data_IF_300702126608
#
_entry.id   IF_300702126608
#
_cell.length_a   1.000
_cell.length_b   1.000
_cell.length_c   1.000
_cell.angle_alpha   90.00
_cell.angle_beta   90.00
_cell.angle_gamma   90.00
#
_symmetry.space_group_name_H-M   'P 1'
#
loop_
_entity.id
_entity.type
_entity.pdbx_description
1 polymer ?
#
# COMPACT_ATOMS: atom_id res chain seq x y z
N UNK A 1 15.09 -10.12 5.68
CA UNK A 1 13.67 -9.31 5.95
C UNK A 1 13.37 -8.33 7.50
N UNK A 2 14.08 -9.22 8.23
CA UNK A 2 13.84 -8.69 9.60
C UNK A 2 14.79 -7.20 9.83
N UNK A 3 15.41 -6.86 9.31
CA UNK A 3 15.66 -5.27 9.67
C UNK A 3 14.92 -4.39 9.07
N UNK A 4 13.94 -4.60 7.43
CA UNK A 4 13.05 -3.78 7.29
C UNK A 4 11.65 -3.89 7.81
N UNK A 5 11.60 -5.31 8.51
CA UNK A 5 10.65 -4.72 9.41
C UNK A 5 10.48 -4.59 10.76
N UNK A 6 11.63 -4.09 11.26
CA UNK A 6 12.54 -3.45 12.29
C UNK A 6 12.47 -1.70 12.12
N UNK A 7 12.51 -1.74 10.95
CA UNK A 7 12.70 -0.05 10.51
C UNK A 7 11.30 0.37 10.46
N UNK A 8 10.17 -0.26 10.07
CA UNK A 8 8.96 0.12 9.77
C UNK A 8 8.14 -0.25 10.97
N UNK A 9 8.43 -0.99 11.69
CA UNK A 9 7.97 -0.93 13.05
C UNK A 9 8.04 0.02 14.03
N UNK A 10 9.65 0.69 14.08
CA UNK A 10 10.25 1.41 14.76
C UNK A 10 9.18 3.09 14.25
N UNK A 11 8.89 3.06 12.89
CA UNK A 11 8.16 4.11 12.58
C UNK A 11 6.71 4.32 12.89
N UNK A 12 5.75 3.05 12.58
CA UNK A 12 4.87 2.94 13.79
C UNK A 12 5.21 3.63 14.87
N UNK A 13 5.94 3.04 15.54
CA UNK A 13 5.98 3.26 17.24
C UNK A 13 6.01 4.56 17.21
N UNK A 14 6.93 5.43 16.60
CA UNK A 14 7.07 7.00 17.20
C UNK A 14 5.87 7.55 16.23
N UNK A 15 4.89 7.02 15.56
CA UNK A 15 3.66 7.60 15.27
C UNK A 15 2.98 7.32 16.65
N UNK A 16 3.26 6.18 16.57
CA UNK A 16 2.18 6.12 18.16
C UNK A 16 2.09 6.74 19.31
N UNK A 17 3.99 6.76 19.89
CA UNK A 17 3.95 8.30 20.69
C UNK A 17 3.93 9.19 20.46
N UNK A 18 3.59 9.83 19.15
CA UNK A 18 2.76 11.38 18.87
C UNK A 18 1.37 11.31 18.68
N UNK A 19 0.97 10.33 18.01
CA UNK A 19 -0.68 10.43 17.69
C UNK A 19 -1.27 9.10 18.26
N UNK A 20 -0.75 8.72 19.56
CA UNK A 20 -1.69 7.30 20.04
C UNK A 20 -2.05 6.45 19.00
N UNK A 21 -3.16 5.63 19.41
CA UNK A 21 -3.50 3.96 19.05
C UNK A 21 -4.15 4.45 17.87
N UNK A 22 -4.58 4.24 16.93
CA UNK A 22 -5.60 4.11 15.98
C UNK A 22 -6.95 3.14 16.14
N UNK A 23 -8.18 3.18 16.42
CA UNK A 23 -8.85 1.89 16.20
C UNK A 23 -9.12 0.76 15.14
N UNK A 24 -8.92 1.47 14.20
CA UNK A 24 -8.52 0.77 12.56
C UNK A 24 -7.29 1.01 12.00
N UNK A 25 -6.78 -0.27 11.58
CA UNK A 25 -5.56 0.45 10.48
C UNK A 25 -6.15 -0.38 9.45
N UNK A 26 -6.32 0.55 8.30
CA UNK A 26 -6.18 -0.02 6.23
C UNK A 26 -5.20 0.22 5.54
N UNK A 27 -4.63 -1.09 5.09
CA UNK A 27 -3.33 -0.90 4.16
C UNK A 27 -3.75 -1.81 2.88
N UNK A 28 -2.77 -1.56 2.10
CA UNK A 28 -2.61 -2.17 0.78
C UNK A 28 -2.23 -3.36 0.90
N UNK A 29 -2.13 -5.06 0.96
CA UNK A 29 -1.36 -5.89 0.82
C UNK A 29 -0.55 -6.90 -0.44
N UNK A 30 0.50 -7.09 -0.89
CA UNK A 30 0.92 -7.73 -1.67
C UNK A 30 1.67 -9.14 -0.97
N UNK A 31 2.76 -8.31 -0.56
CA UNK A 31 3.86 -9.48 0.46
C UNK A 31 3.66 -9.97 1.78
N UNK A 32 2.95 -8.42 2.64
CA UNK A 32 2.77 -8.82 3.69
C UNK A 32 3.99 -8.29 5.14
N UNK A 33 5.06 -7.80 4.50
CA UNK A 33 6.19 -7.40 5.02
C UNK A 33 5.56 -6.08 6.04
N UNK A 34 4.87 -5.37 5.24
CA UNK A 34 4.22 -3.93 5.68
C UNK A 34 3.31 -4.12 6.98
N UNK A 35 1.97 -4.90 6.37
CA UNK A 35 1.01 -5.47 7.02
C UNK A 35 0.77 -5.96 8.35
N UNK A 36 2.54 -6.96 8.47
CA UNK A 36 3.07 -7.15 9.68
C UNK A 36 4.11 -6.08 10.80
N UNK A 37 4.39 -5.43 10.24
CA UNK A 37 4.96 -4.29 10.57
C UNK A 37 3.99 -2.88 11.22
N UNK A 38 2.68 -3.31 10.60
CA UNK A 38 1.61 -2.26 11.22
C UNK A 38 1.20 -3.16 12.57
N UNK A 39 1.04 -4.46 12.68
CA UNK A 39 0.15 -5.07 13.79
C UNK A 39 0.76 -5.18 14.71
N UNK A 40 2.93 -5.26 14.51
CA UNK A 40 4.12 -5.49 15.09
C UNK A 40 3.68 -4.21 16.05
N UNK A 41 3.58 -2.62 15.71
CA UNK A 41 3.69 -1.61 16.03
C UNK A 41 2.21 -1.01 16.35
N UNK A 42 1.16 -1.22 16.64
CA UNK A 42 -0.21 -0.87 16.49
C UNK A 42 -1.06 -2.49 16.98
N UNK A 43 -0.02 -3.15 18.06
CA UNK A 43 -0.48 -4.26 18.40
C UNK A 43 -2.26 -4.22 18.86
N UNK A 44 -3.06 -3.36 19.69
CA UNK A 44 -3.79 -3.04 20.22
C UNK A 44 -4.89 -2.55 19.17
N UNK A 45 -5.01 -2.11 17.56
CA UNK A 45 -5.60 -1.71 16.75
C UNK A 45 -6.43 -3.09 16.19
N UNK A 46 -7.41 -2.80 15.63
CA UNK A 46 -7.59 -3.60 14.39
C UNK A 46 -7.36 -3.44 13.16
N UNK A 47 -6.56 -4.39 12.27
CA UNK A 47 -6.08 -4.44 10.93
C UNK A 47 -6.75 -4.98 10.04
N UNK A 48 -6.80 -4.07 8.82
CA UNK A 48 -7.78 -4.48 7.83
C UNK A 48 -6.51 -4.51 6.48
N UNK A 49 -6.47 -5.72 5.68
CA UNK A 49 -6.30 -5.66 4.57
C UNK A 49 -6.78 -5.76 3.35
N UNK A 50 -6.19 -4.62 2.01
CA UNK A 50 -6.87 -4.50 1.28
C UNK A 50 -5.53 -5.81 0.26
N UNK A 51 -6.42 -7.13 -0.16
CA UNK A 51 -5.05 -7.68 -1.09
C UNK A 51 -5.07 -6.75 -2.87
N UNK A 52 -4.58 -6.09 -3.04
CA UNK A 52 -4.25 -6.04 -4.53
C UNK A 52 -3.59 -6.97 -5.68
N UNK A 53 -2.84 -7.73 -5.02
CA UNK A 53 -2.18 -8.85 -5.46
C UNK A 53 -2.75 -10.32 -5.10
N UNK A 54 -2.77 -11.16 -6.23
CA UNK A 54 -3.05 -12.71 -6.10
C UNK A 54 -2.62 -13.27 -5.49
N UNK A 55 -0.66 -12.94 -5.59
CA UNK A 55 0.00 -14.15 -4.96
C UNK A 55 0.58 -13.65 -3.37
N UNK A 56 -0.54 -13.12 -2.25
CA UNK A 56 -0.80 -13.29 -1.31
C UNK A 56 -0.30 -14.87 -0.70
N UNK A 57 0.74 -15.31 0.28
CA UNK A 57 0.69 -16.41 0.92
C UNK A 57 -0.16 -16.15 1.97
N UNK A 58 -0.39 -17.88 2.04
CA UNK A 58 -0.83 -17.90 3.89
C UNK A 58 -0.19 -17.58 4.99
N UNK A 59 -0.35 -17.32 6.05
CA UNK A 59 0.38 -16.75 6.93
C UNK A 59 0.65 -15.34 7.00
N UNK A 60 0.77 -14.83 6.02
CA UNK A 60 1.09 -13.52 5.56
C UNK A 60 0.25 -12.28 5.93
N UNK A 61 -1.17 -12.48 6.62
CA UNK A 61 -1.85 -11.64 6.81
C UNK A 61 -1.62 -11.68 8.05
N UNK A 62 -1.08 -12.54 9.31
CA UNK A 62 -1.52 -12.42 10.82
C UNK A 62 -2.47 -12.15 11.10
N UNK A 63 -3.04 -11.16 11.78
CA UNK A 63 -4.41 -11.34 12.26
C UNK A 63 -5.61 -10.57 11.44
N UNK A 64 -5.02 -9.32 10.94
CA UNK A 64 -5.77 -8.54 9.70
C UNK A 64 -6.73 -9.05 9.44
N UNK A 65 -8.27 -8.98 9.14
CA UNK A 65 -9.05 -8.96 8.12
C UNK A 65 -8.40 -8.62 6.87
N UNK A 66 -9.31 -9.26 5.79
CA UNK A 66 -8.82 -9.20 4.17
C UNK A 66 -10.00 -9.06 3.38
N UNK A 67 -9.85 -7.87 2.80
CA UNK A 67 -10.58 -7.74 1.72
C UNK A 67 -10.18 -8.02 0.22
N UNK A 68 -10.71 -8.67 -0.60
CA UNK A 68 -9.93 -9.04 -2.12
C UNK A 68 -10.23 -8.07 -3.23
N UNK A 69 -9.51 -6.90 -3.43
CA UNK A 69 -10.29 -6.04 -4.52
C UNK A 69 -9.95 -6.58 -6.22
N UNK A 70 -11.22 -6.38 -6.63
CA UNK A 70 -11.58 -7.35 -7.78
C UNK A 70 -10.25 -6.82 -9.39
N UNK A 71 -9.96 -5.65 -8.64
CA UNK A 71 -9.06 -5.42 -9.98
C UNK A 71 -7.52 -6.12 -10.30
N UNK A 72 -7.92 -5.78 -11.81
CA UNK A 72 -5.78 -6.34 -11.61
C UNK A 72 -4.91 -5.68 -10.92
N UNK A 73 -3.73 -6.29 -10.67
CA UNK A 73 -2.86 -5.50 -9.73
C UNK A 73 -2.22 -4.21 -10.76
N UNK A 74 -2.09 -4.33 -11.45
CA UNK A 74 -1.79 -3.39 -13.23
C UNK A 74 -2.51 -2.24 -13.24
N UNK A 75 -4.01 -2.08 -12.41
CA UNK A 75 -5.10 -1.72 -13.20
C UNK A 75 -5.04 -0.56 -11.68
N UNK A 76 -5.63 1.33 -12.28
CA UNK A 76 -5.29 1.64 -11.31
C UNK A 76 -7.12 2.23 -10.93
N UNK A 77 -7.49 2.27 -9.76
CA UNK A 77 -8.61 2.30 -9.60
C UNK A 77 -9.68 3.50 -9.81
N UNK A 78 -10.51 3.36 -10.09
CA UNK A 78 -11.71 4.03 -10.48
C UNK A 78 -11.44 5.56 -9.87
N UNK A 79 -11.72 6.60 -10.43
CA UNK A 79 -11.64 7.98 -10.48
C UNK A 79 -12.88 8.32 -9.10
N UNK A 80 -13.83 7.55 -9.56
CA UNK A 80 -14.88 8.08 -8.54
C UNK A 80 -14.29 7.24 -6.90
N UNK A 81 -13.52 6.08 -6.79
CA UNK A 81 -13.01 5.56 -5.78
C UNK A 81 -11.71 6.27 -5.36
N UNK A 82 -11.17 7.07 -5.43
CA UNK A 82 -10.01 7.61 -5.86
C UNK A 82 -9.75 8.27 -4.42
N UNK A 83 -9.05 8.38 -3.17
CA UNK A 83 -9.13 9.07 -1.97
C UNK A 83 -9.30 10.45 -2.43
N UNK A 84 -9.20 11.48 -1.79
CA UNK A 84 -9.16 13.30 -1.67
C UNK A 84 -7.25 13.47 -1.44
N UNK A 85 -6.75 12.86 -1.74
CA UNK A 85 -5.15 12.54 -1.12
C UNK A 85 -4.18 12.14 -2.30
N UNK A 86 -3.09 12.52 -2.63
CA UNK A 86 -2.33 11.44 -3.52
C UNK A 86 -1.88 10.37 -3.07
N UNK A 87 -2.32 9.67 -3.89
CA UNK A 87 -2.07 8.18 -3.50
C UNK A 87 -1.49 6.95 -4.64
N UNK A 88 -0.87 6.04 -4.67
CA UNK A 88 -0.11 4.97 -5.54
C UNK A 88 -1.87 4.05 -6.59
N UNK A 89 -2.12 5.10 -7.41
CA UNK A 89 -3.39 4.71 -8.29
C UNK A 89 -3.68 2.79 -8.22
N UNK A 90 -2.59 2.04 -8.60
CA UNK A 90 -3.04 0.47 -8.58
C UNK A 90 -2.73 0.14 -6.85
N UNK A 91 -2.61 0.88 -6.21
CA UNK A 91 -2.10 0.28 -5.08
C UNK A 91 -3.12 0.62 -4.10
N UNK A 92 -2.27 1.91 -3.39
CA UNK A 92 -3.10 2.37 -1.49
C UNK A 92 -4.59 2.84 -2.17
N UNK A 93 -4.67 3.90 -3.53
CA UNK A 93 -5.64 4.06 -4.18
C UNK A 93 -6.94 3.03 -3.76
N UNK A 94 -6.46 1.64 -3.80
CA UNK A 94 -7.74 0.41 -3.95
C UNK A 94 -8.32 0.60 -2.47
N UNK A 95 -7.35 0.66 -1.59
CA UNK A 95 -7.97 0.71 -0.28
C UNK A 95 -9.10 1.95 0.45
N UNK A 96 -9.21 2.82 0.04
CA UNK A 96 -10.24 3.80 0.19
C UNK A 96 -11.07 3.71 0.12
N UNK A 97 -11.44 3.02 -0.84
CA UNK A 97 -13.47 2.18 -0.83
C UNK A 97 -14.00 1.73 -0.08
N UNK A 98 -13.39 1.07 0.77
CA UNK A 98 -13.47 0.14 1.82
C UNK A 98 -13.68 0.51 3.43
N UNK A 99 -12.73 1.70 3.10
CA UNK A 99 -12.98 2.58 4.79
C UNK A 99 -14.43 2.94 4.91
N UNK A 100 -14.66 2.78 6.00
CA UNK A 100 -16.24 3.41 6.58
C UNK A 100 -15.88 4.87 6.50
N UNK A 101 -16.35 6.03 5.66
CA UNK A 101 -17.26 7.22 6.02
C UNK A 101 -17.86 7.29 7.33
N UNK A 102 -19.14 6.76 7.32
CA UNK A 102 -20.22 7.66 8.38
C UNK A 102 -19.69 6.97 9.78
N UNK A 103 -18.54 6.60 10.14
CA UNK A 103 -18.30 6.03 11.39
C UNK A 103 -16.86 6.88 11.71
N UNK A 104 -17.35 7.95 12.09
CA UNK A 104 -15.92 9.13 12.69
C UNK A 104 -15.16 8.67 13.87
N UNK A 105 -16.19 8.11 15.04
CA UNK A 105 -16.15 7.87 16.06
C UNK A 105 -15.57 6.37 16.08
N UNK A 106 -14.90 5.86 14.98
CA UNK A 106 -14.17 4.68 14.90
C UNK A 106 -12.69 4.83 15.06
N UNK A 107 -12.34 5.81 14.51
CA UNK A 107 -10.99 6.16 14.33
C UNK A 107 -10.65 4.83 13.03
N UNK A 108 -10.46 5.14 12.35
CA UNK A 108 -10.33 4.70 10.96
C UNK A 108 -9.10 5.75 10.53
N UNK A 109 -7.44 4.62 10.66
CA UNK A 109 -6.59 5.45 10.02
C UNK A 109 -6.04 4.41 8.73
N UNK A 110 -5.50 5.43 7.35
CA UNK A 110 -5.24 4.60 5.86
C UNK A 110 -3.74 4.87 6.43
N UNK A 111 -3.09 3.69 6.03
CA UNK A 111 -1.35 3.61 5.83
C UNK A 111 -1.39 4.04 4.25
N UNK A 112 -0.75 5.45 3.75
CA UNK A 112 -0.46 5.12 2.69
C UNK A 112 0.85 5.18 1.89
N UNK A 113 1.31 4.47 1.67
CA UNK A 113 2.76 4.35 1.12
C UNK A 113 3.24 5.39 0.37
N UNK A 114 2.75 5.91 -0.49
CA UNK A 114 3.33 7.20 -1.71
C UNK A 114 2.01 7.65 -2.23
N UNK A 115 2.91 7.93 -3.37
CA UNK A 115 2.15 9.01 -4.06
C UNK A 115 2.99 8.26 -5.65
N UNK A 116 2.21 9.14 -6.66
CA UNK A 116 2.57 8.90 -8.31
C UNK A 116 3.00 9.98 -8.36
N UNK A 117 4.32 9.85 -8.60
CA UNK A 117 5.44 11.00 -9.10
C UNK A 117 5.37 11.83 -10.21
N UNK A 118 5.22 13.69 -9.96
CA UNK A 118 5.09 14.16 -10.97
C UNK A 118 5.59 14.75 -12.00
N UNK A 119 6.35 14.22 -13.29
CA UNK A 119 7.20 14.32 -13.97
C UNK A 119 6.93 15.93 -14.68
N UNK A 120 7.59 16.68 -14.60
CA UNK A 120 7.31 17.81 -15.00
C UNK A 120 8.46 17.96 -16.41
N UNK A 121 9.20 17.04 -16.68
CA UNK A 121 10.10 16.32 -17.95
C UNK A 121 10.06 15.05 -18.22
N UNK A 122 9.25 15.21 -19.32
CA UNK A 122 8.72 13.67 -20.34
C UNK A 122 10.01 13.29 -20.66
N UNK A 123 11.47 14.06 -21.08
CA UNK A 123 12.62 13.49 -21.48
C UNK A 123 13.31 11.89 -20.69
N UNK A 124 12.71 11.49 -19.64
CA UNK A 124 12.95 10.58 -18.50
C UNK A 124 12.05 9.44 -19.34
N UNK A 125 10.61 9.46 -19.67
CA UNK A 125 10.04 8.59 -20.75
C UNK A 125 10.15 8.54 -21.80
N UNK A 126 10.62 9.46 -22.35
CA UNK A 126 11.35 9.13 -23.70
C UNK A 126 12.42 8.12 -23.92
N UNK A 127 13.77 8.47 -23.38
CA UNK A 127 14.54 7.61 -22.52
C UNK A 127 14.29 6.13 -22.53
N UNK A 128 13.82 5.95 -21.75
CA UNK A 128 12.83 4.41 -21.35
C UNK A 128 12.27 3.95 -22.52
N UNK A 129 11.47 4.42 -23.29
CA UNK A 129 10.83 4.27 -24.46
C UNK A 129 12.12 3.89 -25.59
N UNK A 130 13.02 5.17 -25.34
CA UNK A 130 13.85 4.23 -26.30
C UNK A 130 14.90 3.69 -26.26
N UNK A 131 14.68 3.36 -24.71
CA UNK A 131 15.56 1.75 -24.44
C UNK A 131 15.17 0.60 -24.53
N UNK A 132 13.72 0.87 -24.74
CA UNK A 132 13.02 -0.33 -24.92
C UNK A 132 12.62 -1.27 -26.32
N UNK A 133 13.24 0.21 -27.29
CA UNK A 133 13.52 -0.15 -28.79
C UNK A 133 14.63 -0.80 -28.94
N UNK A 134 15.97 -0.85 -28.11
CA UNK A 134 16.71 -1.63 -28.74
C UNK A 134 17.09 -3.00 -28.31
N UNK A 135 15.61 -3.51 -28.39
CA UNK A 135 15.77 -5.13 -27.93
C UNK A 135 15.65 -5.30 -27.24
N UNK A 136 15.67 -7.04 -26.86
CA UNK A 136 15.67 -7.60 -25.57
C UNK A 136 17.29 -7.93 -25.42
N UNK A 137 18.14 -7.39 -24.11
CA UNK A 137 19.77 -7.50 -24.34
C UNK A 137 20.20 -8.78 -23.81
N UNK A 138 18.97 -9.69 -23.29
CA UNK A 138 19.17 -11.00 -23.36
C UNK A 138 19.87 -12.07 -24.60
N UNK A 139 19.42 -11.34 -25.57
CA UNK A 139 20.22 -11.92 -26.88
C UNK A 139 21.42 -11.48 -26.98
N UNK A 140 22.18 -10.75 -26.32
CA UNK A 140 23.40 -10.13 -26.35
C UNK A 140 24.64 -10.92 -25.40
N UNK A 141 24.01 -12.01 -24.64
CA UNK A 141 24.41 -13.11 -24.29
C UNK A 141 25.28 -14.04 -24.83
#
# INVERSE_FOLDING_TARGET
>A
HELVTACAVRVVENLRQEHGDPGHVWFAISTGVLGRSLQIGWNNSQHHAVAVSRNLKAGELGQASVDSDPLAFTRNERKENIPPFPTVGNYDAKVWKYIPKNKPQENHWMWNVGKEPILEDNTIFDRIKSYRDWGDHRDLE
#
